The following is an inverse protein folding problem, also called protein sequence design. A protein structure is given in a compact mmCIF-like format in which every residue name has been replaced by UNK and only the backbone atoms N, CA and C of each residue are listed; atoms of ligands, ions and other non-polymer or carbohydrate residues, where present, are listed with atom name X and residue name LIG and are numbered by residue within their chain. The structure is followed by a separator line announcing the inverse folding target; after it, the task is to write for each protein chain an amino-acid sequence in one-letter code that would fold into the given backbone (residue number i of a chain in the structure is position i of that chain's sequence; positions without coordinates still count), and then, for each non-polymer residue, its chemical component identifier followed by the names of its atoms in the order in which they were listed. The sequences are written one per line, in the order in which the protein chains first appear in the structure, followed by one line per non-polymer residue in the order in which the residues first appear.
data_IF_173632775779
#
_entry.id   IF_173632775779
#
_cell.length_a   1.000
_cell.length_b   1.000
_cell.length_c   1.000
_cell.angle_alpha   90.00
_cell.angle_beta   90.00
_cell.angle_gamma   90.00
#
_symmetry.space_group_name_H-M   'P 1'
#
loop_
_entity.id
_entity.type
_entity.pdbx_description
1 polymer ?
#
# COMPACT_ATOMS: atom_id res chain seq x y z
N UNK A 1 -20.23 -2.52 -3.00
CA UNK A 1 -19.02 -2.61 -3.08
C UNK A 1 -18.48 -1.28 -1.67
N UNK A 2 -18.69 -0.64 -1.46
CA UNK A 2 -18.77 0.63 0.05
C UNK A 2 -19.01 -0.32 1.13
N UNK A 3 -19.84 -1.36 1.40
CA UNK A 3 -20.39 -1.69 2.70
C UNK A 3 -19.01 -2.46 3.07
N UNK A 4 -18.93 -3.70 2.31
CA UNK A 4 -17.50 -4.36 2.76
C UNK A 4 -16.19 -4.04 2.95
N UNK A 5 -16.02 -2.87 2.62
CA UNK A 5 -14.76 -1.96 3.45
C UNK A 5 -14.85 -1.40 4.65
N UNK A 6 -16.25 -1.17 4.63
CA UNK A 6 -16.79 -0.31 6.22
C UNK A 6 -17.05 -2.01 7.56
N UNK A 7 -17.24 -2.87 6.69
CA UNK A 7 -17.14 -4.13 7.18
C UNK A 7 -16.10 -3.66 7.63
N UNK A 8 -14.87 -4.63 6.84
CA UNK A 8 -13.57 -4.93 6.98
C UNK A 8 -12.88 -3.91 8.04
N UNK A 9 -13.19 -2.69 7.48
CA UNK A 9 -12.40 -1.65 8.49
C UNK A 9 -12.59 -1.63 10.24
N UNK A 10 -13.96 -1.99 10.49
CA UNK A 10 -15.33 -2.45 11.69
C UNK A 10 -14.35 -3.59 12.06
N UNK A 11 -13.85 -4.69 11.38
CA UNK A 11 -13.19 -5.90 12.08
C UNK A 11 -11.97 -6.02 12.25
N UNK A 12 -11.49 -4.75 11.62
CA UNK A 12 -9.59 -4.48 11.68
C UNK A 12 -9.68 -3.60 13.22
N UNK A 13 -10.89 -2.96 13.45
CA UNK A 13 -11.09 -1.99 14.58
C UNK A 13 -10.91 -3.12 15.80
N UNK A 14 -11.81 -4.14 15.58
CA UNK A 14 -12.32 -5.07 16.84
C UNK A 14 -11.03 -6.26 16.62
N UNK A 15 -9.62 -5.95 16.39
CA UNK A 15 -8.70 -6.88 16.10
C UNK A 15 -9.18 -8.32 15.52
N UNK A 16 -10.35 -8.60 14.80
CA UNK A 16 -10.93 -9.49 13.82
C UNK A 16 -9.88 -10.01 12.59
N UNK A 17 -8.40 -9.71 12.55
CA UNK A 17 -7.89 -10.23 11.34
C UNK A 17 -7.85 -10.60 10.46
N UNK A 18 -8.55 -12.36 10.70
CA UNK A 18 -9.06 -13.01 9.76
C UNK A 18 -10.57 -12.99 9.31
N UNK A 19 -10.81 -11.70 9.67
CA UNK A 19 -12.14 -11.40 8.89
C UNK A 19 -12.18 -10.39 8.73
N UNK A 20 -11.31 -9.10 8.64
CA UNK A 20 -11.19 -8.53 8.23
C UNK A 20 -9.79 -8.67 6.78
N UNK A 21 -8.92 -9.16 6.99
CA UNK A 21 -8.38 -10.24 5.80
C UNK A 21 -9.38 -10.63 4.05
N UNK A 22 -10.15 -11.65 5.06
CA UNK A 22 -11.49 -12.08 3.47
C UNK A 22 -12.11 -10.86 3.19
N UNK A 23 -12.38 -9.77 4.07
CA UNK A 23 -13.48 -8.71 3.72
C UNK A 23 -12.73 -7.85 2.64
N UNK A 24 -11.22 -7.53 2.87
CA UNK A 24 -10.04 -6.64 2.20
C UNK A 24 -10.43 -7.65 0.64
N UNK A 25 -10.06 -8.76 0.67
CA UNK A 25 -9.55 -9.94 -0.22
C UNK A 25 -11.09 -10.11 -1.47
N UNK A 26 -12.25 -10.00 -0.87
CA UNK A 26 -13.74 -10.01 -1.45
C UNK A 26 -13.42 -8.53 -2.58
N UNK A 27 -13.01 -7.71 -1.55
CA UNK A 27 -12.77 -6.47 -2.56
C UNK A 27 -11.94 -6.13 -3.43
N UNK A 28 -11.10 -6.54 -2.98
CA UNK A 28 -9.61 -6.66 -4.48
C UNK A 28 -10.32 -7.51 -5.55
N UNK A 29 -10.54 -8.52 -5.34
CA UNK A 29 -11.58 -9.57 -6.15
C UNK A 29 -12.23 -9.04 -6.90
N UNK A 30 -13.25 -7.86 -6.02
CA UNK A 30 -14.19 -7.41 -7.03
C UNK A 30 -13.55 -6.33 -7.68
N UNK A 31 -12.72 -5.56 -7.47
CA UNK A 31 -11.88 -4.42 -8.05
C UNK A 31 -10.39 -4.59 -7.59
N UNK A 32 -9.53 -5.37 -8.64
CA UNK A 32 -7.79 -5.04 -8.18
C UNK A 32 -7.57 -3.73 -8.18
N UNK A 33 -7.87 -3.04 -8.91
CA UNK A 33 -7.66 -1.34 -8.47
C UNK A 33 -8.03 -0.75 -7.29
N UNK A 34 -8.72 -1.29 -6.46
CA UNK A 34 -9.27 -0.55 -5.34
C UNK A 34 -7.57 -0.63 -4.44
N UNK A 35 -7.34 0.92 -4.32
CA UNK A 35 -5.90 1.19 -3.47
C UNK A 35 -6.44 0.93 -2.30
N UNK A 36 -7.51 1.37 -1.43
CA UNK A 36 -7.91 1.48 0.01
C UNK A 36 -7.88 -0.19 0.19
N UNK A 37 -8.57 -1.00 -0.72
CA UNK A 37 -8.60 -2.32 -0.26
C UNK A 37 -7.45 -3.10 0.06
N UNK A 38 -5.80 -2.48 -1.04
CA UNK A 38 -4.85 -3.44 -0.99
C UNK A 38 -4.48 -2.66 0.70
N UNK A 39 -4.51 -1.23 0.71
CA UNK A 39 -4.32 -0.76 2.28
C UNK A 39 -4.84 -1.50 3.29
N UNK A 40 -5.88 -1.89 3.41
CA UNK A 40 -7.05 -2.92 4.49
C UNK A 40 -6.01 -3.92 4.60
N UNK A 41 -5.54 -4.36 3.41
CA UNK A 41 -4.53 -5.96 3.44
C UNK A 41 -3.35 -5.58 3.98
N UNK A 42 -2.64 -4.63 3.74
CA UNK A 42 -1.39 -4.27 4.51
C UNK A 42 -1.71 -3.87 5.89
N UNK A 43 -2.46 -3.47 6.82
CA UNK A 43 -2.95 -3.30 7.99
C UNK A 43 -2.70 -4.59 8.76
N UNK A 44 -3.89 -5.52 8.20
CA UNK A 44 -3.88 -6.67 8.55
C UNK A 44 -2.57 -7.50 8.34
N UNK A 45 -2.01 -7.17 7.45
CA UNK A 45 -1.03 -8.06 7.69
C UNK A 45 0.66 -7.27 8.54
N UNK A 46 0.30 -5.89 8.96
CA UNK A 46 1.48 -5.45 9.67
C UNK A 46 0.65 -6.03 10.75
N UNK A 47 -0.25 -5.78 11.30
CA UNK A 47 -0.93 -6.67 12.38
C UNK A 47 -0.45 -7.84 13.19
N UNK A 48 -0.18 -8.49 12.14
CA UNK A 48 0.04 -9.83 11.90
C UNK A 48 1.75 -10.19 12.14
N UNK A 49 2.04 -9.25 11.67
CA UNK A 49 3.99 -8.95 12.14
C UNK A 49 4.29 -9.53 10.50
N UNK A 50 3.77 -9.37 9.73
CA UNK A 50 3.98 -9.80 8.17
C UNK A 50 4.51 -8.48 7.69
N UNK A 51 5.82 -7.79 7.74
CA UNK A 51 6.14 -6.74 6.84
C UNK A 51 6.24 -6.73 5.53
N UNK A 52 7.00 -7.91 5.40
CA UNK A 52 6.45 -7.98 3.99
C UNK A 52 5.65 -7.85 3.10
N UNK A 53 4.39 -8.95 3.69
CA UNK A 53 3.44 -8.58 2.72
C UNK A 53 2.94 -7.52 2.90
N UNK A 54 2.63 -6.74 4.30
CA UNK A 54 2.38 -5.77 4.28
C UNK A 54 2.93 -4.53 2.88
N UNK A 55 4.08 -4.67 2.78
CA UNK A 55 5.36 -3.50 2.16
C UNK A 55 4.27 -3.54 0.74
N UNK A 56 4.20 -5.11 0.39
CA UNK A 56 4.18 -5.44 -1.42
C UNK A 56 2.44 -4.97 -1.65
N UNK A 57 0.95 -5.20 -0.74
CA UNK A 57 0.13 -4.88 -0.43
C UNK A 57 -0.01 -3.27 -1.19
N UNK A 58 1.23 -2.19 0.08
CA UNK A 58 1.18 -0.71 -0.22
C UNK A 58 1.98 -0.39 -0.86
N UNK A 59 3.55 -0.77 -1.67
CA UNK A 59 3.76 -0.73 -3.14
C UNK A 59 2.73 -0.87 -3.89
N UNK A 60 1.70 -1.77 -4.24
CA UNK A 60 0.93 -2.06 -5.21
C UNK A 60 -0.04 -0.75 -4.98
N UNK A 61 -0.98 -0.72 -3.97
CA UNK A 61 -1.96 0.33 -3.44
C UNK A 61 -1.36 1.64 -4.30
N UNK A 62 0.06 2.00 -3.91
CA UNK A 62 0.53 3.41 -4.47
C UNK A 62 0.84 3.33 -5.66
N UNK A 63 1.33 1.90 -6.59
CA UNK A 63 1.15 1.76 -8.17
C UNK A 63 -0.30 2.44 -9.14
N UNK A 64 -1.37 1.89 -8.13
CA UNK A 64 -2.97 2.34 -8.33
C UNK A 64 -3.21 3.72 -7.89
N UNK A 65 -3.11 4.24 -7.13
CA UNK A 65 -3.29 5.69 -6.81
C UNK A 65 -1.96 5.86 -6.07
N UNK A 66 -1.27 6.77 -6.65
CA UNK A 66 0.50 7.34 -5.82
C UNK A 66 0.18 8.29 -4.78
N UNK A 67 -1.16 9.40 -4.99
CA UNK A 67 -1.84 9.84 -4.20
C UNK A 67 -2.44 9.53 -2.48
N UNK A 68 -2.50 7.75 -2.63
CA UNK A 68 -3.15 7.22 -1.57
C UNK A 68 -1.97 7.66 -0.14
N UNK A 69 -2.48 8.53 0.91
CA UNK A 69 -1.66 9.14 1.48
C UNK A 69 -1.83 7.94 2.58
N UNK A 70 -2.31 7.53 2.69
CA UNK A 70 -2.60 5.96 3.87
C UNK A 70 -1.66 5.28 3.69
N UNK A 71 -1.53 4.87 2.27
CA UNK A 71 -0.74 3.91 2.06
C UNK A 71 0.86 4.36 2.23
N UNK A 72 0.73 5.74 1.54
CA UNK A 72 2.60 6.63 1.75
C UNK A 72 3.10 6.35 3.09
N UNK A 73 2.18 6.70 4.04
CA UNK A 73 2.29 6.71 5.94
C UNK A 73 2.71 5.62 6.22
N UNK A 74 2.10 4.86 5.77
CA UNK A 74 2.11 3.77 6.40
C UNK A 74 3.51 2.54 5.88
N UNK A 75 3.17 2.86 4.59
CA UNK A 75 4.87 2.46 3.93
C UNK A 75 6.13 3.18 4.88
N UNK A 76 5.99 4.38 5.31
CA UNK A 76 7.23 4.88 5.66
C UNK A 76 7.20 4.67 7.04
N UNK A 77 6.11 4.21 7.35
CA UNK A 77 6.19 3.76 9.18
C UNK A 77 7.15 2.21 9.08
N UNK A 78 6.57 1.52 7.96
CA UNK A 78 7.02 0.19 8.02
C UNK A 78 8.60 -0.07 8.01
N UNK A 79 9.15 1.08 6.68
CA UNK A 79 10.80 1.43 6.49
C UNK A 79 11.65 2.18 7.57
N UNK A 80 10.66 3.47 8.33
CA UNK A 80 11.16 4.29 9.59
C UNK A 80 11.76 3.07 10.55
N UNK A 81 10.76 1.73 11.22
CA UNK A 81 11.18 0.89 12.20
C UNK A 81 12.49 0.53 11.66
N UNK A 82 13.73 0.36 12.44
CA UNK A 82 14.86 -0.27 11.58
C UNK A 82 14.56 -1.81 12.07
N UNK A 83 14.72 -2.08 10.51
CA UNK A 83 14.75 -3.92 10.08
C UNK A 83 15.96 -3.09 9.41
N UNK A 84 17.38 -3.95 9.64
CA UNK A 84 18.97 -3.28 9.15
C UNK A 84 19.30 -3.90 7.56
N UNK A 85 19.41 -2.65 7.20
CA UNK A 85 19.73 -2.20 5.65
C UNK A 85 18.76 -1.53 4.89
N UNK A 86 18.99 -0.31 4.22
CA UNK A 86 18.10 0.17 3.06
C UNK A 86 18.03 -0.59 1.66
N UNK A 87 16.88 -0.52 1.40
CA UNK A 87 16.43 -0.98 -0.08
C UNK A 87 16.47 -0.28 -1.05
N UNK A 88 16.84 0.32 -1.96
CA UNK A 88 17.01 1.52 -2.73
C UNK A 88 14.95 1.64 -3.15
N UNK A 89 14.49 2.86 -3.52
CA UNK A 89 13.61 3.26 -3.71
C UNK A 89 12.42 2.60 -5.03
N UNK A 90 11.81 1.70 -4.97
CA UNK A 90 10.67 1.33 -6.26
C UNK A 90 10.66 2.79 -7.04
N UNK A 91 10.58 2.51 -8.35
CA UNK A 91 10.94 3.53 -8.97
C UNK A 91 10.52 4.69 -9.28
N UNK A 92 10.84 6.22 -9.74
CA UNK A 92 10.37 6.99 -9.99
C UNK A 92 8.73 7.21 -11.00
N UNK A 93 7.62 7.59 -10.97
CA UNK A 93 6.54 8.09 -11.71
C UNK A 93 7.20 7.66 -13.04
N UNK A 94 6.02 8.01 -14.03
CA UNK A 94 6.61 7.23 -15.24
C UNK A 94 7.13 9.09 -15.88
N UNK A 95 6.61 9.82 -15.55
CA UNK A 95 6.59 11.50 -15.78
C UNK A 95 8.87 11.53 -15.91
N UNK A 96 9.02 11.00 -14.29
CA UNK A 96 10.69 10.87 -13.93
C UNK A 96 11.14 10.62 -15.39
N UNK A 97 10.69 9.19 -15.74
CA UNK A 97 11.45 8.61 -16.69
C UNK A 97 11.45 9.35 -18.11
N UNK A 98 9.89 10.21 -18.54
CA UNK A 98 9.61 10.63 -19.61
C UNK A 98 10.88 12.15 -19.68
N UNK A 99 11.01 12.31 -18.55
CA UNK A 99 11.96 13.79 -18.22
C UNK A 99 13.78 13.23 -18.69
N UNK A 100 14.11 12.44 -18.50
CA UNK A 100 15.15 11.82 -18.86
C UNK A 100 15.41 11.22 -20.22
N UNK A 101 14.09 10.63 -20.37
CA UNK A 101 14.25 10.73 -21.77
C UNK A 101 14.22 11.64 -22.97
N UNK A 102 13.81 12.75 -22.66
CA UNK A 102 13.52 14.24 -23.09
C UNK A 102 14.61 14.53 -22.55
N UNK A 103 15.81 14.40 -21.98
CA UNK A 103 16.98 15.15 -21.72
C UNK A 103 17.23 16.53 -21.24
N UNK A 104 15.95 16.76 -20.31
CA UNK A 104 15.58 17.96 -19.84
C UNK A 104 15.82 17.19 -18.37
N UNK A 105 17.57 17.27 -18.13
CA UNK A 105 18.01 18.24 -16.80
C UNK A 105 17.98 19.18 -16.00
N UNK A 106 17.24 19.15 -14.90
CA UNK A 106 17.34 20.81 -14.26
C UNK A 106 18.93 20.83 -13.32
N UNK A 107 19.23 21.78 -14.13
CA UNK A 107 21.26 21.79 -13.95
C UNK A 107 21.41 22.36 -12.32
N UNK A 108 21.57 21.27 -11.92
CA UNK A 108 22.23 21.86 -10.56
C UNK A 108 23.65 20.61 -10.24
#
# INVERSE_FOLDING_TARGET
MIERLLAADGALARDELDHAERLFEQVADADPRNAIALVGLARVAARRGNRGGARGHLERALEIDPDEAAARRMLDELDAAPAGAPRPPSRPSLLARLLDWLGLRPRA
#
